data_IF_931152230363
#
_entry.id   IF_931152230363
#
_cell.length_a   1.000
_cell.length_b   1.000
_cell.length_c   1.000
_cell.angle_alpha   90.00
_cell.angle_beta   90.00
_cell.angle_gamma   90.00
#
_symmetry.space_group_name_H-M   'P 1'
#
loop_
_entity.id
_entity.type
_entity.pdbx_description
1 polymer ?
#
# COMPACT_ATOMS: atom_id res chain seq x y z
N UNK A 1 16.11 15.70 7.03
CA UNK A 1 14.60 16.03 7.38
C UNK A 1 14.46 14.09 6.89
N UNK A 2 13.67 13.73 7.76
CA UNK A 2 13.26 12.73 7.89
C UNK A 2 12.61 11.70 7.24
N UNK A 3 13.06 10.07 6.55
CA UNK A 3 11.84 9.83 5.89
C UNK A 3 10.56 9.53 5.98
N UNK A 4 9.76 10.50 6.23
CA UNK A 4 8.43 10.79 6.91
C UNK A 4 7.17 9.80 5.58
N UNK A 5 6.57 8.82 5.99
CA UNK A 5 5.46 8.98 5.38
C UNK A 5 4.14 9.40 5.56
N UNK A 6 2.92 9.08 4.42
CA UNK A 6 1.26 9.40 5.01
C UNK A 6 1.25 7.83 4.61
N UNK A 7 0.41 7.48 5.43
CA UNK A 7 0.00 6.12 5.58
C UNK A 7 -1.38 5.82 4.91
N UNK A 8 -1.89 5.08 4.25
CA UNK A 8 -3.19 5.44 4.02
C UNK A 8 -3.60 3.74 4.12
N UNK A 9 -4.54 3.33 5.03
CA UNK A 9 -5.11 1.50 5.13
C UNK A 9 -6.47 1.43 4.60
N UNK A 10 -6.24 0.82 3.33
CA UNK A 10 -7.88 -0.06 3.18
C UNK A 10 -8.13 -1.24 3.83
N UNK A 11 -9.07 -1.36 4.51
CA UNK A 11 -9.55 -2.47 5.10
C UNK A 11 -11.01 -3.07 4.40
N UNK A 12 -10.64 -4.41 4.00
CA UNK A 12 -11.18 -5.09 2.84
C UNK A 12 -11.56 -6.69 3.41
N UNK A 13 -12.90 -6.52 3.19
CA UNK A 13 -13.66 -8.32 3.22
C UNK A 13 -13.17 -9.19 3.03
N UNK A 14 -12.86 -10.18 3.57
CA UNK A 14 -11.42 -11.23 3.13
C UNK A 14 -11.63 -11.65 1.53
N UNK A 15 -11.16 -12.01 1.44
CA UNK A 15 -10.94 -11.91 -0.37
C UNK A 15 -9.47 -12.96 -0.58
N UNK A 16 -8.98 -13.80 -1.59
CA UNK A 16 -7.96 -14.47 -2.22
C UNK A 16 -7.08 -12.91 -2.51
N UNK A 17 -6.20 -13.14 -1.56
CA UNK A 17 -4.92 -11.83 -1.90
C UNK A 17 -4.52 -11.50 -3.56
N UNK A 18 -4.68 -12.72 -4.04
CA UNK A 18 -4.43 -12.43 -5.52
C UNK A 18 -5.50 -11.48 -6.36
N UNK A 19 -6.88 -12.00 -6.02
CA UNK A 19 -7.54 -10.70 -6.58
C UNK A 19 -7.45 -9.57 -5.81
N UNK A 20 -7.44 -9.47 -4.69
CA UNK A 20 -6.99 -8.34 -4.23
C UNK A 20 -5.96 -7.18 -4.89
N UNK A 21 -4.60 -8.07 -5.08
CA UNK A 21 -3.12 -7.45 -5.59
C UNK A 21 -3.86 -6.99 -7.47
N UNK A 22 -4.33 -8.05 -7.80
CA UNK A 22 -4.60 -8.13 -9.09
C UNK A 22 -5.39 -6.77 -9.93
N UNK A 23 -6.35 -6.56 -8.59
CA UNK A 23 -7.23 -5.02 -8.72
C UNK A 23 -7.22 -3.68 -8.69
N UNK A 24 -5.81 -3.94 -7.56
CA UNK A 24 -5.04 -2.64 -6.95
C UNK A 24 -4.04 -2.24 -8.24
N UNK A 25 -3.51 -3.57 -9.05
CA UNK A 25 -2.54 -3.31 -9.47
C UNK A 25 -3.27 -2.95 -11.73
N UNK A 26 -4.78 -3.19 -11.71
CA UNK A 26 -4.81 -2.96 -12.63
C UNK A 26 -5.04 -1.14 -12.35
N UNK A 27 -6.34 -0.75 -11.05
CA UNK A 27 -6.12 0.77 -10.69
C UNK A 27 -5.31 1.75 -11.00
N UNK A 28 -3.70 0.74 -10.48
CA UNK A 28 -2.50 1.88 -10.68
C UNK A 28 -2.37 2.24 -11.57
N UNK A 29 -2.10 0.91 -12.46
CA UNK A 29 -2.12 1.29 -13.89
C UNK A 29 -3.19 1.96 -14.93
N UNK A 30 -4.07 1.70 -14.87
CA UNK A 30 -5.41 3.22 -15.06
C UNK A 30 -5.24 4.40 -14.45
N UNK A 31 -4.19 4.52 -13.73
CA UNK A 31 -3.92 5.64 -13.34
C UNK A 31 -2.29 6.52 -13.44
N UNK A 32 -1.75 5.92 -14.41
CA UNK A 32 -0.84 6.60 -15.09
C UNK A 32 0.81 6.37 -13.55
N UNK A 33 0.12 5.30 -13.28
CA UNK A 33 0.97 4.47 -12.04
C UNK A 33 2.08 3.38 -13.52
N UNK A 34 3.17 2.86 -12.88
CA UNK A 34 4.18 2.08 -13.58
C UNK A 34 4.81 1.34 -12.70
N UNK A 35 4.77 0.00 -12.43
CA UNK A 35 5.39 -0.80 -11.63
C UNK A 35 6.91 -0.29 -11.55
N UNK A 36 7.72 0.11 -9.88
CA UNK A 36 8.63 0.11 -10.09
C UNK A 36 9.65 -0.89 -9.91
N UNK A 37 10.68 -0.61 -10.69
CA UNK A 37 12.00 -1.49 -11.02
C UNK A 37 13.33 -1.07 -10.56
N UNK A 38 13.29 -0.03 -9.68
CA UNK A 38 14.70 0.55 -9.66
C UNK A 38 15.26 0.47 -8.20
N UNK A 39 15.82 -1.03 -7.96
CA UNK A 39 16.34 -1.45 -7.27
C UNK A 39 16.16 -1.26 -5.87
N UNK A 40 15.16 -2.21 -5.20
CA UNK A 40 14.66 -2.22 -3.71
C UNK A 40 13.39 -2.39 -4.24
N UNK A 41 12.55 -3.07 -2.94
CA UNK A 41 11.28 -3.11 -2.61
C UNK A 41 10.19 -4.23 -2.93
N UNK A 42 10.48 -5.41 -3.59
CA UNK A 42 9.73 -6.50 -3.14
C UNK A 42 10.04 -6.91 -2.22
N UNK A 43 9.16 -7.21 -1.05
CA UNK A 43 8.96 -8.07 0.02
C UNK A 43 7.80 -8.83 0.25
N UNK A 44 8.35 -9.82 0.83
CA UNK A 44 7.22 -11.08 1.16
C UNK A 44 7.19 -11.16 2.21
N UNK A 45 6.04 -11.45 2.80
CA UNK A 45 5.86 -11.53 4.74
C UNK A 45 5.95 -13.06 4.29
N UNK A 46 6.74 -13.62 5.53
CA UNK A 46 6.75 -14.87 5.66
C UNK A 46 5.52 -15.15 6.66
N UNK A 47 5.59 -17.00 5.78
CA UNK A 47 4.54 -17.90 5.71
C UNK A 47 3.74 -17.79 7.15
N UNK A 48 4.26 -17.03 8.94
CA UNK A 48 3.62 -17.21 9.86
C UNK A 48 2.94 -16.82 10.21
N UNK A 49 1.26 -17.61 10.41
CA UNK A 49 0.28 -16.68 10.80
C UNK A 49 -0.19 -16.27 12.22
N UNK A 50 1.10 -16.49 13.01
CA UNK A 50 0.94 -16.07 14.19
C UNK A 50 1.07 -14.76 14.68
N UNK A 51 0.34 -14.35 15.26
CA UNK A 51 0.25 -12.65 15.63
C UNK A 51 1.79 -12.43 16.53
N UNK A 52 2.26 -12.77 16.84
CA UNK A 52 3.92 -12.81 17.55
C UNK A 52 5.29 -13.17 16.61
N UNK A 53 5.16 -13.22 15.22
CA UNK A 53 5.30 -13.30 14.18
C UNK A 53 5.92 -11.95 14.09
N UNK A 54 7.27 -11.87 14.52
CA UNK A 54 8.41 -10.61 14.17
C UNK A 54 8.56 -10.46 12.54
N UNK A 55 8.06 -9.56 11.55
CA UNK A 55 8.39 -9.21 10.43
C UNK A 55 9.56 -9.44 9.66
N UNK A 56 10.45 -9.62 10.25
CA UNK A 56 11.73 -9.81 10.72
C UNK A 56 12.27 -11.23 9.75
N UNK A 57 11.64 -12.11 8.95
CA UNK A 57 12.15 -12.81 7.85
C UNK A 57 11.50 -12.25 6.29
N UNK A 58 11.42 -11.12 6.33
CA UNK A 58 11.32 -10.63 5.48
C UNK A 58 12.25 -10.85 3.64
N UNK A 59 11.82 -11.65 2.98
CA UNK A 59 12.30 -11.96 1.74
C UNK A 59 12.42 -10.74 1.11
N UNK A 60 13.74 -9.49 1.22
CA UNK A 60 13.59 -9.11 -0.36
C UNK A 60 14.44 -9.60 -1.27
N UNK A 61 13.35 -9.02 -2.82
CA UNK A 61 14.17 -9.25 -4.21
C UNK A 61 14.39 -8.10 -5.12
N UNK A 62 15.75 -8.21 -5.29
CA UNK A 62 16.32 -6.97 -6.40
C UNK A 62 15.53 -7.18 -7.64
N UNK A 63 14.76 -6.36 -8.32
CA UNK A 63 14.30 -6.68 -9.34
C UNK A 63 15.74 -5.04 -10.47
N UNK A 64 15.96 -5.43 -11.23
CA UNK A 64 16.55 -4.54 -12.04
C UNK A 64 16.34 -4.40 -13.64
N UNK A 65 14.76 -5.01 -13.75
CA UNK A 65 14.30 -4.70 -14.91
C UNK A 65 12.69 -4.85 -14.79
N UNK A 66 11.92 -4.27 -15.32
CA UNK A 66 10.41 -3.98 -16.01
C UNK A 66 9.73 -5.46 -16.11
N UNK A 67 10.63 -6.35 -16.89
CA UNK A 67 10.60 -8.02 -17.07
C UNK A 67 10.56 -8.65 -15.37
N UNK A 68 11.41 -8.43 -14.98
CA UNK A 68 11.44 -9.10 -13.88
C UNK A 68 10.90 -8.61 -12.52
N UNK A 69 10.70 -7.14 -12.49
CA UNK A 69 9.39 -6.84 -11.72
C UNK A 69 8.01 -7.37 -12.34
N UNK A 70 7.62 -7.60 -13.30
CA UNK A 70 6.32 -8.24 -13.32
C UNK A 70 6.42 -9.56 -13.40
N UNK A 71 7.41 -10.31 -13.45
CA UNK A 71 7.57 -11.92 -13.49
C UNK A 71 7.78 -12.31 -11.60
N UNK A 72 8.02 -10.83 -10.67
CA UNK A 72 8.30 -11.42 -9.23
C UNK A 72 6.50 -11.01 -9.01
N UNK A 73 6.06 -10.18 -9.17
CA UNK A 73 4.29 -9.39 -9.29
C UNK A 73 3.22 -10.49 -9.51
N UNK A 74 3.90 -11.69 -10.48
CA UNK A 74 2.92 -12.91 -10.93
C UNK A 74 3.64 -14.15 -9.91
N UNK A 75 4.82 -14.00 -9.31
CA UNK A 75 4.71 -14.94 -8.35
C UNK A 75 4.34 -14.62 -6.85
N UNK A 76 4.65 -13.30 -6.45
CA UNK A 76 3.53 -12.32 -5.21
C UNK A 76 2.37 -13.08 -5.40
N UNK A 77 1.14 -12.62 -6.50
CA UNK A 77 0.20 -12.65 -6.82
C UNK A 77 -0.37 -14.00 -6.54
N UNK A 78 0.62 -15.19 -6.13
CA UNK A 78 0.73 -16.77 -5.21
C UNK A 78 1.14 -16.88 -4.14
N UNK A 79 1.32 -15.71 -3.47
CA UNK A 79 1.82 -15.72 -2.20
C UNK A 79 0.17 -15.42 -1.37
N UNK A 80 -0.09 -16.02 -0.14
CA UNK A 80 -1.40 -16.00 0.63
C UNK A 80 -1.52 -14.89 1.63
N UNK A 81 0.37 -15.13 2.58
CA UNK A 81 0.47 -14.20 3.29
C UNK A 81 0.37 -13.00 3.10
N UNK A 82 1.00 -12.00 2.02
CA UNK A 82 1.06 -10.76 1.36
C UNK A 82 2.65 -10.44 1.41
N UNK A 83 2.84 -9.25 1.61
CA UNK A 83 3.71 -8.90 1.11
C UNK A 83 4.04 -7.01 0.18
N UNK A 84 5.07 -6.34 -0.02
CA UNK A 84 4.68 -5.14 -0.47
C UNK A 84 5.69 -5.22 -2.21
N UNK A 85 4.88 -4.10 -2.72
CA UNK A 85 5.71 -3.94 -4.04
C UNK A 85 5.53 -2.48 -4.41
N UNK A 86 6.33 -1.83 -4.70
CA UNK A 86 6.51 -0.22 -5.34
C UNK A 86 5.96 0.19 -6.88
N UNK A 87 5.39 1.55 -6.89
CA UNK A 87 4.89 2.09 -8.28
C UNK A 87 5.16 3.16 -8.33
N UNK A 88 5.43 3.78 -9.20
CA UNK A 88 6.36 4.90 -9.92
C UNK A 88 5.20 5.64 -10.40
N UNK A 89 5.06 7.18 -10.28
CA UNK A 89 4.37 7.79 -10.93
C UNK A 89 4.86 9.20 -11.42
N UNK A 90 5.27 9.17 -12.91
CA UNK A 90 6.41 10.01 -13.70
C UNK A 90 4.87 10.87 -14.32
N UNK A 91 5.22 11.78 -14.26
CA UNK A 91 4.20 12.84 -14.84
C UNK A 91 5.47 14.12 -15.64
N UNK A 92 6.42 14.05 -16.09
CA UNK A 92 7.52 14.69 -16.94
C UNK A 92 8.94 15.23 -15.93
N UNK A 93 9.78 16.46 -16.62
CA UNK A 93 10.73 17.05 -15.57
C UNK A 93 10.26 18.68 -15.66
N UNK A 94 10.99 19.16 -14.89
CA UNK A 94 10.85 20.13 -14.32
C UNK A 94 12.28 21.34 -14.82
N UNK A 95 12.28 22.71 -15.25
CA UNK A 95 13.02 23.06 -15.98
C UNK A 95 14.49 22.33 -15.54
N UNK A 96 14.84 22.06 -14.57
CA UNK A 96 16.18 21.79 -14.33
C UNK A 96 16.78 20.31 -14.63
N UNK A 97 15.73 19.94 -15.49
CA UNK A 97 15.51 18.01 -15.91
C UNK A 97 15.71 17.28 -14.67
N UNK A 98 15.36 17.57 -13.27
CA UNK A 98 14.43 16.70 -12.38
C UNK A 98 13.65 15.92 -12.71
N UNK A 99 13.35 15.01 -12.56
CA UNK A 99 11.96 14.10 -12.34
C UNK A 99 10.72 14.77 -11.48
N UNK A 100 9.79 14.58 -12.37
CA UNK A 100 8.71 15.23 -11.68
C UNK A 100 7.66 13.85 -11.42
N UNK A 101 7.24 13.14 -10.14
CA UNK A 101 6.62 12.08 -9.74
C UNK A 101 7.32 11.99 -8.35
N UNK A 102 6.27 10.54 -7.96
CA UNK A 102 6.51 10.03 -6.80
C UNK A 102 6.46 8.56 -6.97
N UNK A 103 7.15 7.86 -5.78
CA UNK A 103 6.96 6.72 -5.84
C UNK A 103 5.72 5.92 -4.56
N UNK A 104 5.44 5.15 -4.42
CA UNK A 104 4.42 4.28 -3.84
C UNK A 104 4.71 2.84 -3.53
N UNK A 105 4.82 2.57 -1.95
CA UNK A 105 5.13 1.82 -1.07
C UNK A 105 3.53 1.03 -1.25
N UNK A 106 3.38 -0.25 -1.57
CA UNK A 106 1.67 -0.51 -1.51
C UNK A 106 2.49 -2.09 -1.18
N UNK A 107 2.20 -2.04 0.39
CA UNK A 107 1.76 -3.29 1.17
C UNK A 107 0.46 -4.07 1.20
N UNK A 108 0.55 -5.60 1.23
CA UNK A 108 -0.68 -6.03 1.48
C UNK A 108 -0.71 -7.16 2.38
N UNK A 109 -1.10 -7.16 3.64
CA UNK A 109 -1.80 -7.88 4.90
C UNK A 109 -2.69 -8.67 5.16
N UNK A 110 -2.60 -10.39 5.07
CA UNK A 110 -3.58 -11.16 5.34
C UNK A 110 -3.59 -11.75 6.59
N UNK A 111 -4.96 -11.56 7.27
CA UNK A 111 -5.26 -11.60 8.36
C UNK A 111 -6.19 -12.76 8.63
N UNK A 112 -5.88 -14.06 8.49
CA UNK A 112 -6.86 -15.11 8.48
C UNK A 112 -7.12 -15.58 9.27
N UNK A 113 -6.99 -15.31 10.62
CA UNK A 113 -7.97 -15.03 12.09
C UNK A 113 -9.17 -13.95 12.15
N UNK A 114 -9.29 -13.36 11.31
CA UNK A 114 -9.93 -12.57 11.22
C UNK A 114 -10.82 -12.02 9.95
N UNK A 115 -10.32 -13.52 8.99
CA UNK A 115 -11.55 -13.05 7.85
C UNK A 115 -11.34 -11.85 7.15
N UNK A 116 -10.15 -11.19 6.79
CA UNK A 116 -9.68 -9.98 5.86
C UNK A 116 -8.39 -9.77 6.12
N UNK A 117 -7.98 -8.64 4.87
CA UNK A 117 -7.44 -8.40 3.91
C UNK A 117 -6.81 -6.44 4.47
N UNK A 118 -5.97 -6.50 4.40
CA UNK A 118 -5.32 -4.99 4.42
C UNK A 118 -4.59 -4.69 2.83
N UNK A 119 -4.80 -3.61 2.87
CA UNK A 119 -3.66 -2.63 1.61
C UNK A 119 -3.47 -1.41 2.20
N UNK A 120 -1.80 -1.46 2.28
CA UNK A 120 -1.39 -0.45 3.13
C UNK A 120 -0.41 0.93 1.86
N UNK A 121 -1.19 1.56 1.69
CA UNK A 121 -0.16 2.97 0.94
C UNK A 121 0.46 3.70 2.08
N UNK A 122 2.21 3.51 1.23
CA UNK A 122 3.12 4.64 2.32
C UNK A 122 3.49 5.41 0.82
N UNK A 123 3.46 6.73 1.49
CA UNK A 123 3.72 7.57 0.70
C UNK A 123 4.04 8.75 1.42
N UNK A 124 5.79 9.23 0.69
CA UNK A 124 6.49 10.33 1.47
C UNK A 124 5.58 11.76 1.50
N UNK A 125 5.88 11.89 2.98
CA UNK A 125 4.61 13.60 3.50
C UNK A 125 5.15 14.37 3.00
N UNK A 126 6.19 14.76 2.11
CA UNK A 126 6.66 15.89 1.00
C UNK A 126 6.24 16.05 -0.09
N UNK A 127 5.78 14.55 -0.75
CA UNK A 127 4.76 14.29 -1.64
C UNK A 127 3.86 14.61 -1.52
N UNK A 128 2.57 13.91 -0.83
CA UNK A 128 1.44 14.06 -0.20
C UNK A 128 0.96 15.50 0.22
N UNK A 129 1.89 16.05 0.64
CA UNK A 129 1.14 17.78 0.91
C UNK A 129 1.47 18.57 -0.37
N UNK A 130 1.91 18.21 -1.51
CA UNK A 130 2.40 19.05 -2.66
C UNK A 130 1.60 18.99 -3.65
N UNK A 131 0.03 18.88 -2.98
CA UNK A 131 -0.91 18.60 -4.11
C UNK A 131 -1.52 17.22 -5.12
N UNK A 132 -0.61 16.33 -4.89
CA UNK A 132 -0.74 15.17 -5.14
C UNK A 132 -1.26 13.92 -4.60
N UNK A 133 -2.23 14.24 -3.34
CA UNK A 133 -3.28 13.81 -3.10
C UNK A 133 -4.51 13.57 -3.90
N UNK A 134 -4.71 14.30 -4.71
CA UNK A 134 -5.87 14.03 -5.65
C UNK A 134 -5.62 12.66 -6.38
N UNK A 135 -4.29 12.76 -7.08
CA UNK A 135 -4.80 11.20 -8.22
C UNK A 135 -4.55 9.56 -6.74
N UNK A 136 -3.98 9.82 -5.47
CA UNK A 136 -4.10 9.21 -4.92
C UNK A 136 -5.56 8.71 -4.37
N UNK A 137 -6.10 9.89 -4.21
CA UNK A 137 -7.86 9.94 -4.01
C UNK A 137 -8.73 9.13 -4.57
N UNK A 138 -8.19 9.23 -6.24
CA UNK A 138 -9.25 8.76 -7.20
C UNK A 138 -8.75 7.31 -7.62
N UNK A 139 -7.55 6.69 -6.82
CA UNK A 139 -6.78 5.57 -6.82
C UNK A 139 -7.46 4.55 -5.47
N UNK A 140 -7.67 5.35 -4.86
CA UNK A 140 -8.43 4.91 -3.10
C UNK A 140 -10.21 4.98 -3.56
N UNK A 141 -10.70 5.81 -4.33
CA UNK A 141 -11.84 5.51 -4.47
C UNK A 141 -12.34 4.29 -6.11
N UNK A 142 -11.35 4.55 -7.13
CA UNK A 142 -11.40 2.74 -7.49
C UNK A 142 -11.12 1.53 -7.04
N UNK A 143 -10.45 1.63 -6.03
CA UNK A 143 -10.20 0.52 -5.62
C UNK A 143 -11.41 0.04 -4.56
N UNK A 144 -12.19 0.84 -3.85
CA UNK A 144 -13.48 0.68 -3.38
C UNK A 144 -14.60 0.29 -3.76
N UNK A 145 -14.61 0.82 -5.05
CA UNK A 145 -15.72 0.17 -6.32
C UNK A 145 -15.61 -1.29 -6.31
N UNK A 146 -14.06 -1.79 -6.61
CA UNK A 146 -13.80 -3.18 -6.93
C UNK A 146 -13.64 -3.84 -6.09
N UNK A 147 -13.08 -3.57 -4.83
CA UNK A 147 -13.02 -4.49 -3.89
C UNK A 147 -13.71 -3.87 -2.70
N UNK A 148 -14.58 -4.13 -1.90
CA UNK A 148 -15.55 -3.42 -0.85
C UNK A 148 -14.64 -3.18 0.28
N UNK A 149 -14.60 -1.77 0.36
CA UNK A 149 -13.57 -1.87 1.78
C UNK A 149 -14.28 -1.24 2.74
N UNK A 150 -14.15 -1.99 3.73
CA UNK A 150 -15.04 -2.16 4.85
C UNK A 150 -14.56 -1.02 5.78
N UNK A 151 -13.44 -0.46 5.67
CA UNK A 151 -12.67 0.75 6.34
C UNK A 151 -11.84 1.03 5.74
N UNK A 152 -11.56 2.89 6.24
CA UNK A 152 -10.30 3.12 5.56
C UNK A 152 -9.98 4.26 6.50
N UNK A 153 -8.62 4.12 6.70
CA UNK A 153 -7.96 5.20 7.80
C UNK A 153 -6.71 5.53 6.96
N UNK A 154 -6.37 6.97 7.76
CA UNK A 154 -4.96 8.04 7.40
C UNK A 154 -4.45 8.22 7.76
N UNK A 155 -3.07 8.41 8.48
CA UNK A 155 -2.80 8.98 9.23
C UNK A 155 -1.29 9.86 8.59
N UNK A 156 -0.64 11.03 9.19
CA UNK A 156 0.90 11.49 8.95
C UNK A 156 1.57 11.42 9.96
N UNK A 157 0.97 11.19 10.94
CA UNK A 157 1.86 11.48 12.55
C UNK A 157 2.28 10.52 13.52
N UNK A 158 3.27 9.99 12.67
CA UNK A 158 3.91 8.69 13.40
C UNK A 158 4.68 9.05 14.64
N UNK A 159 4.77 10.47 14.90
CA UNK A 159 5.90 10.06 15.98
C UNK A 159 4.67 10.68 17.31
N UNK A 160 3.44 11.01 17.83
CA UNK A 160 3.21 11.39 18.40
C UNK A 160 2.10 10.29 19.24
N UNK A 161 1.93 9.24 18.37
CA UNK A 161 0.75 7.99 19.31
C UNK A 161 1.83 6.83 19.13
N UNK A 162 1.80 5.59 19.59
CA UNK A 162 2.49 4.57 19.93
C UNK A 162 1.81 3.41 18.13
N UNK A 163 2.38 4.11 16.88
CA UNK A 163 1.64 3.81 15.70
C UNK A 163 2.32 2.54 15.57
N UNK A 164 1.43 1.22 15.08
CA UNK A 164 1.40 0.21 14.63
C UNK A 164 0.18 -0.02 13.67
N UNK A 165 0.31 -0.27 12.33
CA UNK A 165 -0.21 -0.60 11.19
C UNK A 165 -1.04 -1.49 11.96
N UNK A 166 -0.88 -2.31 12.11
CA UNK A 166 -1.84 -3.69 12.66
C UNK A 166 -2.21 -3.25 14.15
N UNK A 167 -1.93 -3.09 14.73
CA UNK A 167 -3.20 -2.32 16.13
C UNK A 167 -4.36 -1.75 15.78
N UNK A 168 -3.77 -0.44 14.19
CA UNK A 168 -4.87 0.04 13.87
C UNK A 168 -5.65 -0.58 13.10
N UNK A 169 -5.56 -1.35 12.23
CA UNK A 169 -6.36 -2.54 11.66
C UNK A 169 -7.14 -3.62 12.74
N UNK A 170 -6.49 -3.66 14.09
CA UNK A 170 -7.38 -4.29 14.99
C UNK A 170 -9.02 -3.68 15.62
N UNK A 171 -8.26 -2.29 15.65
CA UNK A 171 -8.99 -1.10 16.12
C UNK A 171 -9.81 -0.76 15.21
N UNK A 172 -10.34 -0.46 13.77
CA UNK A 172 -10.89 -0.60 12.96
C UNK A 172 -11.66 -1.79 12.70
N UNK A 173 -11.12 -3.19 13.17
CA UNK A 173 -12.08 -4.22 12.73
C UNK A 173 -13.18 -4.37 14.15
N UNK A 174 -12.44 -3.46 15.19
CA UNK A 174 -13.33 -3.33 16.29
C UNK A 174 -14.43 -2.68 16.21
N UNK A 175 -14.68 -1.70 15.81
CA UNK A 175 -15.60 -1.26 15.11
C UNK A 175 -14.75 0.76 16.05
N UNK A 176 -13.74 0.39 16.54
CA UNK A 176 -13.19 1.73 17.08
C UNK A 176 -12.29 2.57 16.58
N UNK A 177 -13.15 2.90 14.92
CA UNK A 177 -11.99 4.21 14.29
C UNK A 177 -12.04 5.16 15.34
N UNK A 178 -10.79 5.66 15.66
CA UNK A 178 -10.99 7.22 15.94
C UNK A 178 -11.29 8.30 14.74
N UNK A 179 -12.19 9.08 14.98
CA UNK A 179 -12.84 9.79 13.87
C UNK A 179 -11.25 10.50 13.43
N UNK A 180 -10.13 10.84 14.51
CA UNK A 180 -9.05 11.44 13.44
C UNK A 180 -8.69 10.61 12.42
N UNK A 181 -8.67 9.77 12.44
CA UNK A 181 -7.69 9.12 11.19
C UNK A 181 -8.73 8.57 10.40
N UNK A 182 -10.09 8.53 10.53
CA UNK A 182 -11.21 8.15 9.40
C UNK A 182 -11.10 8.78 8.16
N UNK A 183 -10.48 7.64 6.95
CA UNK A 183 -10.38 8.28 5.99
C UNK A 183 -12.15 8.68 5.03
N UNK A 184 -12.07 9.28 4.51
CA UNK A 184 -13.69 9.38 3.55
C UNK A 184 -13.06 9.21 2.12
N UNK A 185 -13.62 7.86 1.85
CA UNK A 185 -13.92 7.95 0.17
C UNK A 185 -14.21 9.16 -0.64
N UNK A 186 -13.98 9.87 -1.78
CA UNK A 186 -14.73 11.27 -2.24
C UNK A 186 -15.26 10.38 -3.29
N UNK A 187 -16.78 10.79 -3.19
CA UNK A 187 -18.04 10.00 -4.09
C UNK A 187 -17.77 10.69 -5.54
#
# INVERSE_FOLDING_TARGET
MGYHTTDTILVIEKRLTKDIVSIVDEVMLENNFIIDYNYQNFHFEDTDPRPDSDTDDAKTIMVETLEDALQTLEEFKKHPTGGSYSYDMHWGYNEQGQKLGYDVLVAYLSFDYKNIEAVIFYVREAVFEMAHEKELKKVFSEINKRVKVIAATQTTNYYQEDYHEIDVIEDVLSGNIHQKYQYKFIE
#
